data_IF_222365638411
#
_entry.id   IF_222365638411
#
_cell.length_a   1.000
_cell.length_b   1.000
_cell.length_c   1.000
_cell.angle_alpha   90.00
_cell.angle_beta   90.00
_cell.angle_gamma   90.00
#
_symmetry.space_group_name_H-M   'P 1'
#
loop_
_entity.id
_entity.type
_entity.pdbx_description
1 polymer ?
#
# COMPACT_ATOMS: atom_id res chain seq x y z
N UNK A 1 -50.46 6.16 -7.27
CA UNK A 1 -50.10 6.25 -6.09
C UNK A 1 -49.92 5.47 -5.44
N UNK A 2 -48.29 4.64 -5.16
CA UNK A 2 -48.47 3.64 -4.30
C UNK A 2 -46.95 4.23 -3.61
N UNK A 3 -46.90 4.14 -2.03
CA UNK A 3 -46.44 4.90 -1.49
C UNK A 3 -44.95 4.67 -1.40
N UNK A 4 -44.00 5.88 -2.02
CA UNK A 4 -43.11 5.20 -0.89
C UNK A 4 -42.81 5.51 0.20
N UNK A 5 -41.94 4.22 0.55
CA UNK A 5 -41.55 4.31 1.80
C UNK A 5 -40.03 5.14 1.98
N UNK A 6 -40.32 6.55 2.16
CA UNK A 6 -39.22 7.10 2.90
C UNK A 6 -39.40 6.73 4.09
N UNK A 7 -38.36 5.70 4.52
CA UNK A 7 -37.62 5.35 6.14
C UNK A 7 -36.76 6.64 5.87
N UNK A 8 -37.14 8.08 6.53
CA UNK A 8 -36.20 8.55 6.95
C UNK A 8 -35.38 8.41 7.94
N UNK A 9 -33.97 7.96 7.52
CA UNK A 9 -33.55 7.38 8.52
C UNK A 9 -32.94 8.84 9.14
N UNK A 10 -33.55 8.83 10.68
CA UNK A 10 -33.81 9.60 11.69
C UNK A 10 -32.01 9.03 12.37
N UNK A 11 -30.40 9.12 11.87
CA UNK A 11 -29.77 9.13 12.55
C UNK A 11 -28.86 10.11 12.23
N UNK A 12 -27.85 10.80 13.37
CA UNK A 12 -27.51 11.70 13.77
C UNK A 12 -26.16 12.14 12.08
N UNK A 13 -25.97 10.76 11.74
CA UNK A 13 -24.93 10.50 10.91
C UNK A 13 -25.16 10.20 9.44
N UNK A 14 -24.27 10.68 8.37
CA UNK A 14 -25.03 10.70 6.48
C UNK A 14 -24.34 9.03 6.39
N UNK A 15 -24.59 8.16 6.66
CA UNK A 15 -24.13 6.84 6.38
C UNK A 15 -24.02 6.37 5.10
N UNK A 16 -23.28 5.69 4.85
CA UNK A 16 -23.28 4.79 3.18
C UNK A 16 -23.75 3.76 3.56
N UNK A 17 -24.91 3.06 2.29
CA UNK A 17 -25.42 1.98 2.56
C UNK A 17 -24.42 0.64 2.70
N UNK A 18 -23.33 0.82 1.99
CA UNK A 18 -21.68 0.00 2.20
C UNK A 18 -20.57 0.66 2.97
N UNK A 19 -20.41 0.30 4.03
CA UNK A 19 -18.70 0.69 4.83
C UNK A 19 -18.11 0.59 3.98
N UNK A 20 -17.39 1.66 3.92
CA UNK A 20 -15.99 2.02 3.53
C UNK A 20 -15.14 0.87 4.06
N UNK A 21 -15.32 0.17 5.10
CA UNK A 21 -14.09 -0.39 5.64
C UNK A 21 -14.74 -1.82 4.14
N UNK A 22 -15.81 -2.22 3.63
CA UNK A 22 -16.04 -3.36 3.13
C UNK A 22 -15.30 -2.96 1.54
N UNK A 23 -15.22 -1.24 1.49
CA UNK A 23 -14.19 -1.58 0.23
C UNK A 23 -12.95 -1.37 0.45
N UNK A 24 -12.49 -0.93 1.64
CA UNK A 24 -10.43 -1.37 1.74
C UNK A 24 -10.57 -3.10 1.65
N UNK A 25 -11.63 -4.16 2.89
CA UNK A 25 -10.65 -5.35 2.64
C UNK A 25 -11.47 -6.11 1.04
N UNK A 26 -11.53 -5.11 0.30
CA UNK A 26 -11.73 -5.58 -1.26
C UNK A 26 -10.85 -4.95 -1.44
N UNK A 27 -9.93 -4.07 -1.23
CA UNK A 27 -8.78 -3.74 -1.63
C UNK A 27 -7.42 -4.30 -1.43
N UNK A 28 -7.69 -4.86 0.13
CA UNK A 28 -6.33 -5.06 0.91
C UNK A 28 -6.04 -6.85 0.93
N UNK A 29 -7.74 -7.51 0.85
CA UNK A 29 -7.15 -8.94 0.80
C UNK A 29 -6.52 -9.88 -0.66
N UNK A 30 -7.14 -9.45 -1.81
CA UNK A 30 -6.52 -9.80 -3.25
C UNK A 30 -4.66 -9.57 -2.86
N UNK A 31 -4.29 -7.98 -2.35
CA UNK A 31 -3.08 -7.93 -2.32
C UNK A 31 -2.32 -9.10 -1.75
N UNK A 32 -2.92 -8.94 -0.05
CA UNK A 32 -2.18 -10.07 0.93
C UNK A 32 -1.96 -11.45 0.32
N UNK A 33 -3.28 -11.99 -0.20
CA UNK A 33 -3.35 -13.17 -1.02
C UNK A 33 -2.05 -13.48 -2.23
N UNK A 34 -2.15 -12.34 -3.29
CA UNK A 34 -0.99 -12.86 -3.63
C UNK A 34 0.38 -12.76 -2.87
N UNK A 35 0.57 -11.91 -2.21
CA UNK A 35 1.79 -11.33 -1.41
C UNK A 35 2.73 -12.63 -0.66
N UNK A 36 1.08 -13.83 -0.58
CA UNK A 36 1.79 -14.92 0.64
C UNK A 36 2.01 -15.88 -0.81
N UNK A 37 1.35 -15.93 -1.74
CA UNK A 37 1.33 -17.00 -2.57
C UNK A 37 2.75 -16.51 -3.74
N UNK A 38 3.53 -15.26 -4.00
CA UNK A 38 4.15 -14.84 -4.16
C UNK A 38 5.16 -15.64 -4.88
N UNK A 39 6.13 -15.80 -3.26
CA UNK A 39 7.37 -16.67 -3.31
C UNK A 39 7.27 -17.81 -3.91
N UNK A 40 5.72 -18.54 -4.00
CA UNK A 40 5.71 -20.08 -4.80
C UNK A 40 5.49 -20.09 -6.20
N UNK A 41 4.84 -19.42 -6.60
CA UNK A 41 4.52 -18.55 -8.00
C UNK A 41 4.74 -18.00 -8.96
N UNK A 42 5.41 -17.02 -8.36
CA UNK A 42 5.90 -15.81 -9.28
C UNK A 42 7.27 -15.91 -9.87
N UNK A 43 8.02 -17.17 -9.48
CA UNK A 43 9.03 -17.48 -10.46
C UNK A 43 8.32 -18.46 -11.88
N UNK A 44 7.25 -18.47 -12.08
CA UNK A 44 6.77 -19.35 -13.09
C UNK A 44 6.97 -18.42 -14.18
N UNK A 45 6.26 -16.79 -13.48
CA UNK A 45 5.69 -16.37 -14.75
C UNK A 45 6.83 -15.13 -15.22
N UNK A 46 7.12 -14.94 -16.70
CA UNK A 46 8.08 -13.87 -16.82
C UNK A 46 7.75 -12.24 -16.74
N UNK A 47 8.81 -11.70 -16.52
CA UNK A 47 8.17 -10.12 -16.07
C UNK A 47 7.28 -9.36 -16.92
N UNK A 48 7.34 -9.83 -18.38
CA UNK A 48 6.72 -9.10 -19.25
C UNK A 48 4.95 -9.58 -19.00
N UNK A 49 4.72 -10.08 -18.86
CA UNK A 49 3.55 -10.70 -18.33
C UNK A 49 2.93 -10.44 -17.34
N UNK A 50 3.73 -10.26 -16.15
CA UNK A 50 3.23 -9.96 -14.45
C UNK A 50 3.05 -8.05 -15.13
N UNK A 51 3.81 -7.74 -15.41
CA UNK A 51 3.39 -5.93 -16.43
C UNK A 51 2.12 -6.22 -16.62
N UNK A 52 2.25 -6.99 -17.82
CA UNK A 52 1.43 -6.70 -18.91
C UNK A 52 -0.66 -6.96 -18.05
N UNK A 53 -0.30 -8.29 -17.13
CA UNK A 53 -1.47 -8.24 -16.12
C UNK A 53 -2.05 -7.20 -15.33
N UNK A 54 -0.64 -6.21 -14.60
CA UNK A 54 -0.71 -5.21 -13.81
C UNK A 54 -1.40 -4.24 -14.88
N UNK A 55 -0.86 -3.76 -16.13
CA UNK A 55 -1.47 -2.98 -17.51
C UNK A 55 -2.91 -3.30 -16.80
N UNK A 56 -3.48 -4.16 -17.24
CA UNK A 56 -4.75 -4.44 -17.88
C UNK A 56 -5.04 -4.15 -16.43
N UNK A 57 -5.25 -5.25 -15.92
CA UNK A 57 -6.13 -5.27 -13.80
C UNK A 57 -6.13 -3.76 -13.65
N UNK A 58 -5.08 -2.66 -13.98
CA UNK A 58 -5.21 -1.37 -13.65
C UNK A 58 -6.23 -0.46 -14.55
N UNK A 59 -5.96 -0.66 -15.59
CA UNK A 59 -6.64 -0.10 -16.74
C UNK A 59 -8.41 -0.47 -16.57
N UNK A 60 -8.80 -1.84 -16.98
CA UNK A 60 -9.80 -2.55 -16.15
C UNK A 60 -10.45 -1.84 -15.19
N UNK A 61 -9.48 -1.79 -13.49
CA UNK A 61 -10.47 -1.39 -12.55
C UNK A 61 -10.65 0.11 -13.21
N UNK A 62 -9.80 0.96 -13.59
CA UNK A 62 -10.61 2.28 -13.46
C UNK A 62 -12.01 2.67 -14.67
N UNK A 63 -12.38 1.61 -15.53
CA UNK A 63 -13.34 1.60 -16.54
C UNK A 63 -14.18 0.95 -16.03
N UNK A 64 -13.65 -0.22 -15.05
CA UNK A 64 -15.27 -0.77 -14.34
C UNK A 64 -15.72 -0.23 -13.12
N UNK A 65 -15.38 0.99 -12.39
CA UNK A 65 -15.63 1.89 -11.75
C UNK A 65 -16.26 2.84 -12.14
N UNK A 66 -15.87 3.41 -13.17
CA UNK A 66 -16.03 4.66 -14.17
C UNK A 66 -17.55 4.43 -14.63
N UNK A 67 -17.71 2.86 -15.43
CA UNK A 67 -19.10 2.84 -16.06
C UNK A 67 -20.46 1.66 -14.98
N UNK A 68 -19.40 2.02 -13.43
CA UNK A 68 -20.00 0.83 -12.46
C UNK A 68 -21.63 1.49 -12.46
N UNK A 69 -22.68 0.48 -12.32
CA UNK A 69 -24.22 1.08 -12.40
C UNK A 69 -24.64 0.63 -10.66
N UNK A 70 -24.09 -0.47 -10.25
CA UNK A 70 -23.87 -1.58 -9.17
C UNK A 70 -23.02 -1.32 -8.56
N UNK A 71 -22.81 -1.19 -6.59
CA UNK A 71 -22.09 -1.38 -6.17
C UNK A 71 -20.87 -2.38 -5.69
N UNK A 72 -21.37 -3.92 -6.53
CA UNK A 72 -20.97 -4.96 -6.46
C UNK A 72 -19.74 -4.92 -8.26
N UNK A 73 -20.55 -4.33 -8.62
CA UNK A 73 -19.82 -3.76 -9.98
C UNK A 73 -18.04 -3.04 -9.27
N UNK A 74 -18.34 -1.98 -9.33
CA UNK A 74 -17.37 -0.86 -7.74
C UNK A 74 -16.27 -1.48 -7.32
N UNK A 75 -17.07 -2.52 -6.47
CA UNK A 75 -16.39 -3.70 -5.03
C UNK A 75 -15.37 -4.01 -6.27
N UNK A 76 -15.71 -5.00 -7.58
CA UNK A 76 -14.98 -5.89 -8.55
C UNK A 76 -13.82 -5.05 -9.07
N UNK A 77 -14.45 -3.46 -9.42
CA UNK A 77 -13.10 -2.76 -9.97
C UNK A 77 -11.71 -2.37 -8.91
N UNK A 78 -12.30 -2.04 -7.19
CA UNK A 78 -11.36 -2.23 -6.41
C UNK A 78 -10.42 -3.51 -6.47
N UNK A 79 -10.98 -4.69 -6.47
CA UNK A 79 -10.43 -5.99 -6.84
C UNK A 79 -9.40 -5.88 -7.71
N UNK A 80 -9.40 -5.74 -9.09
CA UNK A 80 -8.70 -5.32 -10.23
C UNK A 80 -7.81 -4.38 -9.82
N UNK A 81 -7.98 -3.59 -8.76
CA UNK A 81 -6.70 -2.30 -8.51
C UNK A 81 -6.19 -3.08 -7.43
N UNK A 82 -6.72 -4.01 -6.70
CA UNK A 82 -6.03 -4.42 -5.60
C UNK A 82 -4.92 -5.64 -6.76
N UNK A 83 -5.59 -6.06 -7.24
CA UNK A 83 -4.24 -7.75 -8.00
C UNK A 83 -3.14 -6.50 -8.58
N UNK A 84 -3.77 -5.50 -9.63
CA UNK A 84 -2.44 -4.63 -10.17
C UNK A 84 -1.70 -4.45 -9.16
N UNK A 85 -1.95 -3.40 -7.64
CA UNK A 85 -0.76 -3.08 -6.87
C UNK A 85 -0.40 -4.46 -6.21
N UNK A 86 -1.08 -5.29 -5.71
CA UNK A 86 -0.11 -6.39 -5.30
C UNK A 86 0.93 -7.11 -6.07
N UNK A 87 0.50 -7.28 -7.55
CA UNK A 87 1.79 -7.95 -8.68
C UNK A 87 2.43 -6.96 -9.33
N UNK A 88 2.07 -5.52 -9.17
CA UNK A 88 2.91 -4.82 -9.45
C UNK A 88 4.67 -4.49 -8.25
N UNK A 89 3.69 -4.17 -6.95
CA UNK A 89 4.79 -3.96 -5.85
C UNK A 89 5.31 -4.87 -6.28
N UNK A 90 5.43 -6.35 -6.69
CA UNK A 90 6.36 -7.57 -6.11
C UNK A 90 7.12 -7.46 -7.34
N UNK A 91 6.64 -7.24 -8.56
CA UNK A 91 7.42 -7.46 -10.15
C UNK A 91 8.24 -6.18 -9.84
N UNK A 92 8.04 -5.11 -9.62
CA UNK A 92 9.01 -3.76 -9.80
C UNK A 92 9.89 -3.97 -8.49
N UNK A 93 9.72 -3.95 -7.45
CA UNK A 93 10.51 -4.44 -6.27
C UNK A 93 11.36 -5.68 -6.41
N UNK A 94 10.93 -6.75 -7.01
CA UNK A 94 12.25 -7.58 -7.64
C UNK A 94 13.00 -7.26 -8.51
N UNK A 95 12.34 -6.06 -9.99
CA UNK A 95 13.42 -5.58 -10.65
C UNK A 95 14.05 -4.38 -9.86
N UNK A 96 14.20 -3.89 -8.75
CA UNK A 96 15.13 -2.96 -8.22
C UNK A 96 16.00 -4.00 -8.04
N UNK A 97 16.56 -5.43 -7.89
CA UNK A 97 17.51 -6.14 -7.01
C UNK A 97 18.52 -5.88 -8.30
N UNK A 98 18.38 -5.49 -9.77
CA UNK A 98 19.26 -5.57 -10.91
C UNK A 98 20.20 -4.52 -10.80
N UNK A 99 19.18 -3.34 -10.40
CA UNK A 99 20.42 -2.19 -9.77
C UNK A 99 20.64 -1.34 -8.66
N UNK A 100 21.55 -0.61 -8.94
CA UNK A 100 21.99 0.51 -7.87
C UNK A 100 20.81 0.47 -6.03
N UNK A 101 21.83 0.24 -5.14
CA UNK A 101 21.12 -0.19 -3.90
C UNK A 101 20.22 1.37 -4.32
N UNK A 102 20.19 2.58 -4.73
CA UNK A 102 20.05 3.81 -4.58
C UNK A 102 17.86 3.44 -5.35
N UNK A 103 17.90 2.47 -6.01
CA UNK A 103 16.91 2.34 -7.05
C UNK A 103 15.18 2.16 -6.08
N UNK A 104 16.10 1.72 -4.53
CA UNK A 104 15.02 1.00 -3.84
C UNK A 104 14.48 1.56 -3.09
N UNK A 105 15.29 3.04 -2.53
CA UNK A 105 14.88 4.43 -2.03
C UNK A 105 14.25 5.61 -3.20
N UNK A 106 14.51 4.95 -4.14
CA UNK A 106 13.56 6.05 -5.42
C UNK A 106 12.39 5.70 -5.60
N UNK A 107 12.27 4.11 -5.45
CA UNK A 107 11.07 3.55 -5.70
C UNK A 107 9.85 3.54 -4.71
N UNK A 108 10.50 3.61 -3.34
CA UNK A 108 9.98 3.99 -1.90
C UNK A 108 9.50 5.49 -1.97
N UNK A 109 10.02 6.48 -2.27
CA UNK A 109 9.52 7.48 -2.34
C UNK A 109 8.32 7.67 -3.66
N UNK A 110 8.70 7.23 -4.81
CA UNK A 110 7.60 6.89 -6.06
C UNK A 110 6.59 6.69 -5.32
N UNK A 111 6.37 5.59 -4.82
CA UNK A 111 5.06 4.93 -3.92
C UNK A 111 4.89 6.08 -3.38
N UNK A 112 4.75 6.40 -2.32
CA UNK A 112 4.25 7.90 -1.43
C UNK A 112 3.73 9.24 -2.35
N UNK A 113 4.84 9.03 -3.49
CA UNK A 113 4.85 10.25 -4.34
C UNK A 113 3.53 9.71 -4.91
N UNK A 114 2.89 8.80 -5.78
CA UNK A 114 1.78 8.13 -6.00
C UNK A 114 0.72 8.33 -5.71
N UNK A 115 0.79 8.34 -4.21
CA UNK A 115 -0.44 8.61 -3.27
C UNK A 115 -0.88 10.00 -2.72
N UNK A 116 0.35 10.55 -2.97
CA UNK A 116 -0.07 12.24 -3.05
C UNK A 116 -0.81 12.51 -4.08
N UNK A 117 0.28 12.62 -5.23
CA UNK A 117 -0.23 13.13 -6.46
C UNK A 117 -1.83 12.22 -6.86
N UNK A 118 -2.07 11.02 -6.48
CA UNK A 118 -3.34 10.39 -6.81
C UNK A 118 -4.53 11.32 -6.31
N UNK A 119 -4.35 11.47 -5.04
CA UNK A 119 -5.31 12.01 -3.98
C UNK A 119 -5.22 13.86 -5.00
N UNK A 120 -4.04 14.45 -5.02
CA UNK A 120 -4.38 15.34 -5.89
C UNK A 120 -4.86 15.97 -6.87
N UNK A 121 -4.53 15.07 -8.27
CA UNK A 121 -4.99 14.47 -9.11
C UNK A 121 -6.87 14.78 -9.35
N UNK A 122 -7.19 13.18 -8.55
CA UNK A 122 -8.62 13.59 -8.28
C UNK A 122 -9.52 14.58 -7.51
N UNK A 123 -8.53 15.19 -6.69
CA UNK A 123 -9.09 16.35 -5.97
C UNK A 123 -9.38 17.37 -6.80
N UNK A 124 -8.32 17.77 -7.67
CA UNK A 124 -8.27 19.03 -8.54
C UNK A 124 -8.83 18.73 -9.82
N UNK A 125 -9.42 17.31 -10.22
CA UNK A 125 -9.99 17.47 -11.11
C UNK A 125 -11.63 17.42 -10.69
N UNK A 126 -11.61 16.83 -9.90
CA UNK A 126 -13.30 17.12 -9.47
C UNK A 126 -13.44 18.38 -8.85
N UNK A 127 -12.73 19.30 -8.65
CA UNK A 127 -12.66 20.80 -7.81
C UNK A 127 -12.65 21.61 -9.46
N UNK A 128 -11.89 21.09 -10.33
CA UNK A 128 -12.23 21.82 -11.82
C UNK A 128 -13.96 21.15 -12.40
N UNK A 129 -14.56 21.22 -11.79
CA UNK A 129 -16.16 20.56 -12.36
C UNK A 129 -15.87 19.49 -12.94
N UNK A 130 -14.86 18.47 -13.30
CA UNK A 130 -15.51 17.10 -13.88
C UNK A 130 -16.10 16.17 -12.80
N UNK A 131 -16.79 15.58 -13.47
CA UNK A 131 -17.58 14.34 -12.34
C UNK A 131 -16.62 13.55 -11.79
N UNK A 132 -17.03 12.44 -10.90
CA UNK A 132 -16.13 11.71 -10.93
C UNK A 132 -16.11 10.71 -11.91
N UNK A 133 -17.07 10.10 -12.80
CA UNK A 133 -16.59 9.35 -14.00
C UNK A 133 -16.12 10.02 -14.71
N UNK A 134 -15.76 10.98 -14.91
CA UNK A 134 -15.19 11.83 -16.16
C UNK A 134 -13.49 11.74 -15.46
N UNK A 135 -13.18 12.02 -14.24
CA UNK A 135 -12.14 11.93 -13.59
C UNK A 135 -11.25 10.75 -13.57
N UNK A 136 -12.39 9.48 -13.51
CA UNK A 136 -11.74 7.91 -13.38
C UNK A 136 -11.64 7.82 -14.81
N UNK A 137 -12.31 8.08 -15.81
CA UNK A 137 -11.83 7.83 -17.42
C UNK A 137 -10.68 8.85 -17.59
N UNK A 138 -10.37 9.92 -17.00
CA UNK A 138 -8.88 10.55 -17.61
C UNK A 138 -7.85 9.95 -17.04
N UNK A 139 -7.67 9.59 -15.91
CA UNK A 139 -6.76 8.94 -14.34
C UNK A 139 -6.68 7.51 -15.73
N UNK A 140 -7.49 6.92 -16.35
CA UNK A 140 -7.28 6.07 -17.19
C UNK A 140 -5.47 6.23 -17.71
N UNK A 141 -5.15 7.23 -18.03
CA UNK A 141 -3.24 7.60 -18.77
C UNK A 141 -2.51 7.39 -17.54
N UNK A 142 -2.84 6.92 -16.51
CA UNK A 142 -1.57 6.14 -15.65
C UNK A 142 -1.15 5.11 -15.51
N UNK A 143 -2.14 4.09 -16.07
CA UNK A 143 -1.71 2.49 -16.79
C UNK A 143 -1.63 2.41 -17.73
N UNK A 144 -1.21 3.30 -18.96
CA UNK A 144 -0.86 3.84 -19.75
C UNK A 144 0.61 4.24 -19.80
N UNK A 145 0.87 5.45 -19.18
CA UNK A 145 2.29 5.64 -18.83
C UNK A 145 3.36 4.72 -17.65
N UNK A 146 2.17 3.39 -17.01
CA UNK A 146 3.07 2.85 -16.56
C UNK A 146 3.85 1.87 -17.50
N UNK A 147 3.07 1.39 -18.83
CA UNK A 147 3.38 0.86 -20.12
C UNK A 147 4.41 1.09 -20.06
N UNK A 148 3.77 2.38 -20.40
CA UNK A 148 5.03 2.96 -21.53
C UNK A 148 6.73 3.57 -20.99
N UNK A 149 6.53 3.79 -19.77
CA UNK A 149 7.74 3.83 -18.73
C UNK A 149 8.34 2.50 -18.12
N UNK A 150 7.67 1.35 -18.50
CA UNK A 150 8.30 0.10 -18.13
C UNK A 150 8.93 -0.61 -20.02
N UNK A 151 8.25 -0.01 -21.07
CA UNK A 151 8.51 -0.54 -22.54
C UNK A 151 9.67 0.35 -22.61
N UNK A 152 9.90 1.79 -23.00
CA UNK A 152 10.59 2.79 -23.05
C UNK A 152 11.91 3.41 -22.05
N UNK A 153 11.34 3.60 -20.93
CA UNK A 153 12.27 3.91 -19.96
C UNK A 153 13.18 3.20 -19.33
N UNK A 154 12.40 2.26 -19.13
CA UNK A 154 13.16 1.25 -18.16
C UNK A 154 14.18 0.47 -19.09
N UNK A 155 15.69 0.31 -18.21
CA UNK A 155 16.42 -0.13 -18.81
C UNK A 155 16.32 -1.79 -19.27
N UNK A 156 16.57 -2.45 -19.85
CA UNK A 156 16.78 -4.03 -20.09
C UNK A 156 17.82 -4.36 -18.85
N UNK A 157 17.33 -5.84 -17.78
CA UNK A 157 18.13 -5.68 -17.59
C UNK A 157 19.39 -6.86 -18.47
N UNK A 158 20.68 -6.72 -17.98
CA UNK A 158 21.73 -7.43 -19.10
C UNK A 158 21.39 -8.79 -19.08
N UNK A 159 20.76 -8.92 -18.61
CA UNK A 159 20.62 -10.66 -18.45
C UNK A 159 18.93 -11.15 -18.99
N UNK A 160 17.96 -10.12 -19.56
CA UNK A 160 16.85 -10.36 -19.72
C UNK A 160 16.33 -10.12 -20.91
N UNK A 161 15.83 -10.49 -21.38
CA UNK A 161 15.22 -9.98 -23.07
C UNK A 161 14.51 -9.07 -22.80
N UNK A 162 14.59 -7.67 -23.99
CA UNK A 162 13.49 -6.95 -23.85
C UNK A 162 12.68 -7.58 -24.35
N UNK A 163 11.43 -7.37 -23.24
CA UNK A 163 9.60 -8.17 -23.88
C UNK A 163 9.99 -9.30 -24.28
N UNK A 164 10.70 -10.22 -23.77
CA UNK A 164 11.06 -11.77 -23.42
C UNK A 164 9.34 -12.22 -23.12
N UNK A 165 8.51 -12.84 -23.27
CA UNK A 165 7.85 -14.09 -23.04
C UNK A 165 8.10 -15.73 -22.31
N UNK A 166 9.86 -15.57 -21.97
CA UNK A 166 10.15 -16.35 -21.66
C UNK A 166 10.64 -16.70 -19.98
N UNK A 167 10.47 -17.99 -19.72
CA UNK A 167 10.96 -17.76 -18.37
C UNK A 167 11.97 -18.12 -18.05
N UNK A 168 12.65 -17.29 -17.45
CA UNK A 168 14.58 -17.45 -17.34
C UNK A 168 14.85 -18.78 -16.35
N UNK A 169 15.44 -19.46 -17.51
CA UNK A 169 15.43 -20.93 -16.86
C UNK A 169 16.92 -20.12 -16.20
N UNK A 170 17.17 -20.96 -14.95
CA UNK A 170 18.08 -20.68 -14.39
C UNK A 170 19.41 -21.87 -15.39
N UNK A 171 20.42 -21.31 -15.59
CA UNK A 171 21.75 -22.14 -16.17
C UNK A 171 22.37 -23.02 -15.21
N UNK A 172 21.59 -24.53 -15.46
CA UNK A 172 22.40 -25.33 -14.49
C UNK A 172 24.06 -25.25 -14.99
N UNK A 173 25.18 -25.78 -14.60
CA UNK A 173 26.35 -25.65 -14.98
C UNK A 173 26.71 -27.38 -15.73
N UNK A 174 26.13 -27.23 -17.21
CA UNK A 174 26.88 -28.63 -17.69
C UNK A 174 28.27 -28.50 -18.38
N UNK A 175 29.38 -28.87 -17.99
CA UNK A 175 30.41 -29.09 -18.20
C UNK A 175 29.99 -30.08 -19.45
N UNK A 176 31.53 -30.09 -20.53
CA UNK A 176 32.45 -30.90 -20.22
C UNK A 176 33.53 -30.66 -20.57
N UNK A 177 34.32 -31.09 -19.76
CA UNK A 177 36.01 -30.97 -20.13
C UNK A 177 36.71 -30.91 -21.51
N UNK A 178 37.61 -30.09 -21.28
CA UNK A 178 39.19 -30.54 -21.93
C UNK A 178 40.37 -29.62 -21.23
N UNK A 179 41.87 -30.65 -21.19
CA UNK A 179 42.42 -29.83 -20.07
C UNK A 179 43.40 -29.04 -21.07
N UNK A 180 43.92 -27.87 -20.17
CA UNK A 180 45.69 -27.85 -20.00
C UNK A 180 45.37 -26.73 -18.99
N UNK A 181 46.58 -26.79 -18.12
CA UNK A 181 47.01 -26.22 -17.35
C UNK A 181 48.26 -25.93 -17.53
N UNK A 182 49.20 -25.00 -17.56
CA UNK A 182 50.16 -24.35 -16.28
C UNK A 182 50.25 -22.74 -16.21
N UNK A 183 50.13 -22.57 -14.38
CA UNK A 183 51.51 -22.25 -13.89
C UNK A 183 50.98 -20.57 -13.81
N UNK A 184 50.77 -19.54 -12.93
CA UNK A 184 51.50 -18.71 -11.72
C UNK A 184 50.43 -18.28 -11.13
N UNK A 185 50.40 -17.94 -9.78
CA UNK A 185 49.71 -17.24 -9.22
C UNK A 185 50.07 -15.54 -9.03
N UNK A 186 49.01 -15.26 -8.88
CA UNK A 186 48.32 -13.88 -8.10
C UNK A 186 46.72 -14.20 -7.75
N UNK A 187 46.73 -14.13 -6.60
CA UNK A 187 45.08 -14.10 -5.67
C UNK A 187 44.58 -12.79 -5.91
N UNK A 188 43.98 -12.58 -7.11
CA UNK A 188 43.07 -11.92 -7.09
C UNK A 188 41.62 -12.92 -7.00
N UNK A 189 41.25 -12.38 -5.81
CA UNK A 189 39.84 -13.09 -5.55
C UNK A 189 38.63 -12.23 -6.09
N UNK A 190 38.08 -13.47 -6.99
CA UNK A 190 36.64 -13.68 -7.38
C UNK A 190 35.91 -13.08 -6.41
N UNK A 191 34.72 -12.60 -6.77
CA UNK A 191 33.95 -12.35 -5.74
C UNK A 191 32.80 -13.48 -6.36
N UNK A 192 32.40 -14.11 -4.62
CA UNK A 192 32.20 -15.41 -4.95
C UNK A 192 30.60 -14.97 -4.72
N UNK A 193 29.90 -15.92 -5.99
CA UNK A 193 28.40 -15.53 -6.45
C UNK A 193 27.99 -15.63 -4.64
N UNK A 194 27.32 -15.25 -3.59
CA UNK A 194 26.25 -15.40 -2.19
C UNK A 194 25.58 -15.61 -2.96
N UNK A 195 25.64 -17.32 -2.72
CA UNK A 195 24.42 -18.12 -2.81
C UNK A 195 23.62 -18.62 -1.88
N UNK A 196 22.40 -17.43 -1.49
CA UNK A 196 21.40 -16.91 -0.63
C UNK A 196 20.68 -18.40 -0.23
N UNK A 197 21.80 -18.62 1.35
CA UNK A 197 21.33 -19.73 1.94
C UNK A 197 19.81 -19.73 2.44
N UNK A 198 19.15 -20.83 1.65
CA UNK A 198 17.95 -21.10 2.39
C UNK A 198 17.30 -21.01 3.49
N UNK A 199 17.23 -20.50 4.74
CA UNK A 199 16.77 -20.47 6.03
C UNK A 199 15.93 -21.78 6.63
N UNK A 200 16.17 -22.24 7.26
CA UNK A 200 15.98 -23.15 8.28
C UNK A 200 14.71 -22.73 8.70
N UNK A 201 13.41 -23.52 8.98
CA UNK A 201 12.00 -22.90 9.71
C UNK A 201 11.88 -22.33 10.58
N UNK A 202 13.50 -23.50 11.66
CA UNK A 202 13.53 -22.85 13.26
C UNK A 202 14.27 -21.45 13.12
N UNK A 203 15.18 -21.28 12.39
CA UNK A 203 15.48 -20.05 12.03
C UNK A 203 15.10 -18.73 11.62
N UNK A 204 13.54 -18.81 10.54
CA UNK A 204 12.94 -17.71 10.25
C UNK A 204 11.66 -17.53 11.51
N UNK A 205 11.23 -18.60 12.24
CA UNK A 205 10.84 -18.01 13.26
C UNK A 205 11.71 -17.85 14.54
N UNK A 206 12.99 -18.13 14.63
CA UNK A 206 13.93 -17.20 15.96
C UNK A 206 13.86 -16.09 15.05
N UNK A 207 14.35 -15.85 13.69
CA UNK A 207 14.31 -14.20 13.33
C UNK A 207 12.71 -13.64 13.74
N UNK A 208 11.81 -13.95 13.35
CA UNK A 208 10.45 -13.62 13.21
C UNK A 208 9.79 -13.00 15.19
N UNK A 209 10.39 -13.49 15.64
CA UNK A 209 10.64 -13.53 17.38
C UNK A 209 11.12 -12.17 17.20
N UNK A 210 12.19 -12.62 17.20
CA UNK A 210 13.87 -11.40 17.95
C UNK A 210 12.72 -9.73 16.93
N UNK A 211 12.35 -9.95 15.70
CA UNK A 211 11.40 -9.03 14.89
C UNK A 211 10.25 -8.65 15.92
N UNK A 212 9.93 -9.10 16.14
CA UNK A 212 8.26 -8.94 17.06
C UNK A 212 8.22 -7.77 17.45
N UNK A 213 9.09 -7.41 18.18
CA UNK A 213 9.48 -5.90 19.16
C UNK A 213 8.76 -4.94 18.02
N UNK A 214 8.90 -5.03 16.85
CA UNK A 214 9.01 -3.75 15.91
C UNK A 214 7.66 -3.84 14.99
N UNK A 215 7.89 -5.70 15.04
CA UNK A 215 6.39 -5.20 14.10
C UNK A 215 5.02 -5.46 14.84
N UNK A 216 4.77 -5.81 15.64
CA UNK A 216 3.27 -5.47 17.05
C UNK A 216 3.25 -3.92 16.67
N UNK A 217 4.30 -3.08 16.54
CA UNK A 217 4.04 -2.17 17.16
C UNK A 217 3.69 -1.30 15.71
N UNK A 218 4.20 -1.80 14.52
CA UNK A 218 3.57 -1.33 13.03
C UNK A 218 2.05 -2.38 12.53
N UNK A 219 1.77 -3.25 12.74
CA UNK A 219 0.61 -3.71 12.74
C UNK A 219 -0.45 -2.74 13.31
N UNK A 220 -0.02 -2.05 15.16
CA UNK A 220 -0.92 -1.55 15.52
C UNK A 220 -1.16 0.23 14.87
N UNK A 221 0.15 0.77 14.68
CA UNK A 221 -0.36 1.84 14.04
C UNK A 221 -0.91 2.01 12.19
N UNK A 222 -0.78 1.12 12.01
CA UNK A 222 -1.41 0.68 10.97
C UNK A 222 -2.96 0.39 11.02
N UNK A 223 -2.94 -0.61 12.01
CA UNK A 223 -4.51 -0.93 12.79
C UNK A 223 -5.54 0.63 13.03
N UNK A 224 -4.89 1.55 13.55
CA UNK A 224 -5.56 2.50 14.19
C UNK A 224 -5.46 3.29 13.31
N UNK A 225 -4.43 3.41 11.93
CA UNK A 225 -4.68 4.64 10.68
C UNK A 225 -5.50 4.08 9.72
N UNK A 226 -6.04 2.70 9.37
CA UNK A 226 -6.67 2.60 8.64
C UNK A 226 -7.79 2.83 9.44
N UNK A 227 -7.59 2.23 10.72
CA UNK A 227 -9.19 2.76 11.34
C UNK A 227 -9.87 4.06 11.39
N UNK A 228 -9.09 4.78 11.67
CA UNK A 228 -9.26 6.17 11.37
C UNK A 228 -9.84 6.37 10.10
N UNK A 229 -8.82 6.28 9.13
CA UNK A 229 -9.37 6.61 7.48
C UNK A 229 -10.53 5.76 7.03
N UNK A 230 -10.97 5.02 7.68
CA UNK A 230 -12.24 3.59 7.02
C UNK A 230 -13.04 3.31 7.84
N UNK A 231 -13.23 4.01 8.98
CA UNK A 231 -14.48 3.73 9.87
C UNK A 231 -14.53 5.38 10.16
N UNK A 232 -13.74 6.01 10.62
CA UNK A 232 -14.11 7.27 11.42
C UNK A 232 -14.10 8.79 10.32
N UNK A 233 -13.64 9.00 9.78
CA UNK A 233 -13.55 10.16 8.52
C UNK A 233 -15.28 10.54 7.37
N UNK A 234 -15.31 8.92 7.25
CA UNK A 234 -16.70 8.89 6.73
C UNK A 234 -17.93 9.78 7.58
N UNK A 235 -17.66 8.90 9.00
CA UNK A 235 -18.52 9.71 9.54
C UNK A 235 -18.39 10.74 10.28
N UNK A 236 -17.14 12.10 10.46
CA UNK A 236 -17.00 13.12 10.81
C UNK A 236 -17.56 14.14 9.50
N UNK A 237 -18.54 14.71 9.55
CA UNK A 237 -19.11 15.56 8.50
C UNK A 237 -19.45 17.27 9.12
N UNK A 238 -19.17 18.18 9.05
CA UNK A 238 -19.50 19.33 9.36
C UNK A 238 -20.10 20.25 8.43
N UNK A 239 -21.77 20.55 8.53
CA UNK A 239 -22.29 21.09 7.62
C UNK A 239 -22.14 22.79 7.92
N UNK A 240 -21.76 23.56 9.05
CA UNK A 240 -21.12 24.36 8.40
C UNK A 240 -20.01 25.07 8.36
N UNK A 241 -19.42 24.49 6.82
CA UNK A 241 -18.66 25.10 5.99
C UNK A 241 -18.78 25.21 4.56
N UNK A 242 -17.72 25.82 3.72
CA UNK A 242 -17.71 25.58 2.13
C UNK A 242 -17.92 24.41 1.16
N UNK A 243 -17.11 23.73 2.28
CA UNK A 243 -17.61 22.04 1.40
C UNK A 243 -18.07 21.56 1.67
N UNK A 244 -18.75 20.62 0.53
CA UNK A 244 -19.79 19.69 0.67
C UNK A 244 -19.24 18.52 0.88
N UNK A 245 -20.02 17.42 1.39
CA UNK A 245 -19.54 15.79 2.32
C UNK A 245 -18.52 15.30 1.19
N UNK A 246 -18.71 15.13 0.00
CA UNK A 246 -17.64 14.53 -0.48
C UNK A 246 -16.92 15.40 -1.15
N UNK A 247 -16.49 16.40 -0.82
CA UNK A 247 -15.31 17.54 -0.79
C UNK A 247 -14.57 17.48 0.51
N UNK A 248 -15.26 17.60 1.48
CA UNK A 248 -14.44 16.88 2.68
C UNK A 248 -13.72 15.85 2.92
N UNK A 249 -14.49 14.40 2.30
CA UNK A 249 -13.58 13.11 2.74
C UNK A 249 -12.68 13.91 1.36
N UNK A 250 -12.37 13.94 0.07
CA UNK A 250 -11.55 14.30 -0.58
C UNK A 250 -10.43 15.01 -0.08
N UNK A 251 -10.67 15.86 0.67
CA UNK A 251 -9.53 16.99 1.21
C UNK A 251 -9.04 15.99 2.67
N UNK A 252 -9.65 15.14 3.66
CA UNK A 252 -9.41 14.14 4.03
C UNK A 252 -8.08 12.82 4.04
N UNK A 253 -8.85 12.96 2.55
CA UNK A 253 -7.62 11.43 2.13
C UNK A 253 -6.11 12.54 1.30
N UNK A 254 -6.42 13.42 0.85
CA UNK A 254 -5.85 14.33 0.59
C UNK A 254 -4.40 14.97 1.78
N UNK A 255 -5.42 15.69 2.67
CA UNK A 255 -4.37 15.95 4.26
C UNK A 255 -3.25 14.85 4.94
N UNK A 256 -3.80 13.25 4.27
CA UNK A 256 -3.44 12.06 5.38
C UNK A 256 -2.15 11.98 4.20
N UNK A 257 -2.53 11.45 2.82
CA UNK A 257 -1.07 11.32 1.89
C UNK A 257 -0.15 12.75 2.13
N UNK A 258 -0.48 13.81 2.06
CA UNK A 258 0.67 14.39 2.08
C UNK A 258 1.52 14.27 3.69
N UNK A 259 0.62 14.04 4.77
CA UNK A 259 1.29 13.53 5.93
C UNK A 259 1.97 12.10 5.98
N UNK A 260 1.46 11.35 5.33
CA UNK A 260 2.30 10.29 4.93
C UNK A 260 3.68 10.83 4.16
N UNK A 261 3.38 11.61 3.13
CA UNK A 261 4.43 11.79 1.68
C UNK A 261 5.22 12.43 2.93
N UNK A 262 5.28 13.49 3.56
CA UNK A 262 6.55 14.16 4.32
C UNK A 262 6.98 13.40 5.44
N UNK A 263 6.43 12.42 5.89
CA UNK A 263 7.05 11.56 7.07
C UNK A 263 7.86 10.27 6.35
N UNK A 264 7.86 9.99 5.23
CA UNK A 264 8.34 8.97 4.79
C UNK A 264 9.83 9.89 3.82
N UNK A 265 9.10 10.80 3.35
CA UNK A 265 10.58 12.02 2.77
C UNK A 265 11.35 12.14 3.75
N UNK A 266 11.23 12.27 5.20
CA UNK A 266 12.19 13.18 6.12
C UNK A 266 12.80 11.82 7.01
N UNK A 267 12.76 10.49 6.29
CA UNK A 267 13.36 9.15 7.20
C UNK A 267 14.93 9.36 7.43
N UNK A 268 15.32 10.54 6.04
CA UNK A 268 16.85 10.52 5.94
C UNK A 268 17.51 11.54 7.02
N UNK A 269 16.47 12.32 7.47
CA UNK A 269 16.72 13.29 8.38
C UNK A 269 16.35 13.18 9.71
N UNK A 270 15.34 12.51 10.40
CA UNK A 270 14.71 12.41 11.44
C UNK A 270 14.34 10.66 11.63
N UNK A 271 15.15 10.31 12.54
CA UNK A 271 15.23 8.65 12.77
C UNK A 271 14.48 8.52 14.21
N UNK A 272 13.56 7.60 14.61
CA UNK A 272 13.12 7.55 15.81
C UNK A 272 12.62 5.93 15.67
N UNK A 273 14.22 5.63 16.55
CA UNK A 273 13.95 3.72 16.91
C UNK A 273 12.98 3.42 18.03
N UNK A 274 12.47 4.11 18.48
CA UNK A 274 11.34 3.99 19.59
C UNK A 274 10.02 3.40 18.63
N UNK A 275 9.70 2.93 17.93
CA UNK A 275 8.48 2.50 17.47
C UNK A 275 7.43 2.27 18.19
N UNK A 276 7.35 2.01 19.21
CA UNK A 276 6.45 1.92 20.32
C UNK A 276 5.39 3.32 20.72
N UNK A 277 6.60 4.27 20.27
CA UNK A 277 5.75 5.31 21.21
C UNK A 277 5.26 5.97 19.96
N UNK A 278 5.17 5.82 18.91
CA UNK A 278 4.14 5.93 17.46
C UNK A 278 2.93 5.05 17.37
N UNK A 279 3.00 4.07 17.96
CA UNK A 279 2.34 3.33 17.77
C UNK A 279 0.57 3.77 19.46
N UNK A 280 1.52 4.34 20.33
CA UNK A 280 0.99 4.75 21.05
C UNK A 280 0.22 6.07 21.20
N UNK A 281 0.54 6.91 19.99
CA UNK A 281 0.19 8.30 19.78
C UNK A 281 -0.82 7.99 18.53
N UNK A 282 -0.43 7.07 18.25
CA UNK A 282 -1.58 6.54 16.90
C UNK A 282 -2.77 6.47 17.31
N UNK A 283 -2.42 5.07 18.61
CA UNK A 283 -3.64 4.84 19.32
C UNK A 283 -4.48 5.90 19.86
N UNK A 284 -3.80 6.81 20.24
CA UNK A 284 -4.67 7.75 21.10
C UNK A 284 -5.23 8.79 20.44
N UNK A 285 -4.24 9.29 19.04
CA UNK A 285 -5.26 9.66 17.98
C UNK A 285 -6.85 9.20 17.77
N UNK A 286 -6.50 7.58 17.71
CA UNK A 286 -7.95 7.03 17.13
C UNK A 286 -8.82 7.00 18.55
N UNK A 287 -8.51 6.71 19.49
CA UNK A 287 -9.26 7.01 20.81
C UNK A 287 -10.04 8.09 20.62
N UNK A 288 -9.23 9.46 20.54
CA UNK A 288 -9.16 10.87 20.54
C UNK A 288 -10.74 11.23 19.56
N UNK A 289 -10.54 10.63 17.94
CA UNK A 289 -11.50 10.57 17.36
C UNK A 289 -12.44 9.78 17.26
N UNK A 290 -12.54 8.47 17.70
CA UNK A 290 -13.33 7.71 18.18
C UNK A 290 -14.40 8.51 19.06
N UNK A 291 -14.24 9.26 20.05
CA UNK A 291 -14.15 10.17 21.12
C UNK A 291 -15.53 11.11 20.60
N UNK A 292 -14.82 12.09 19.52
CA UNK A 292 -14.95 12.87 18.23
C UNK A 292 -16.01 12.83 17.66
N UNK A 293 -16.41 11.45 16.97
CA UNK A 293 -17.16 11.10 16.47
C UNK A 293 -18.38 11.09 16.98
N UNK A 294 -18.37 10.59 18.29
CA UNK A 294 -19.45 9.64 19.03
C UNK A 294 -20.05 11.09 20.24
N UNK A 295 -19.21 11.78 19.93
CA UNK A 295 -19.51 13.04 20.80
C UNK A 295 -19.65 14.23 19.79
N UNK A 296 -19.35 14.04 18.69
CA UNK A 296 -19.67 15.71 17.92
C UNK A 296 -19.21 16.80 18.44
N UNK A 297 -18.22 16.79 19.26
CA UNK A 297 -17.67 17.73 19.81
C UNK A 297 -16.83 18.80 19.32
N UNK A 298 -16.46 18.27 18.39
CA UNK A 298 -15.37 19.58 17.42
C UNK A 298 -15.81 20.21 16.56
N UNK A 299 -15.56 21.67 16.69
CA UNK A 299 -15.73 22.87 16.67
C UNK A 299 -15.86 23.72 15.10
N UNK A 300 -14.46 22.82 14.65
CA UNK A 300 -14.07 23.33 13.14
C UNK A 300 -13.48 22.34 12.53
N UNK A 301 -13.87 22.33 11.33
CA UNK A 301 -13.32 21.51 10.33
C UNK A 301 -11.41 21.38 9.92
N UNK A 302 -11.06 22.66 10.24
CA UNK A 302 -9.49 23.21 10.06
C UNK A 302 -8.87 22.31 12.00
N UNK A 303 -9.29 21.75 12.61
CA UNK A 303 -8.92 21.15 13.84
C UNK A 303 -8.79 19.67 13.12
N UNK A 304 -9.84 19.38 12.33
CA UNK A 304 -9.95 18.18 11.83
C UNK A 304 -8.76 17.79 11.00
N UNK A 305 -8.16 18.57 9.88
CA UNK A 305 -7.21 18.68 9.23
C UNK A 305 -6.08 19.03 9.11
N UNK A 306 -5.75 19.44 10.94
CA UNK A 306 -4.33 19.25 11.77
C UNK A 306 -4.51 17.65 12.04
N UNK A 307 -5.58 17.22 12.58
CA UNK A 307 -5.34 16.08 13.18
C UNK A 307 -5.10 14.77 11.99
N UNK A 308 -5.99 15.14 10.95
CA UNK A 308 -5.43 14.50 9.79
C UNK A 308 -4.06 14.16 9.05
N UNK A 309 -3.61 15.32 9.10
CA UNK A 309 -2.33 15.46 8.60
C UNK A 309 -1.39 14.92 9.78
N UNK A 310 -1.44 15.06 11.04
CA UNK A 310 -0.44 14.19 12.33
C UNK A 310 -0.90 13.11 12.02
N UNK A 311 -2.06 12.56 11.87
CA UNK A 311 -2.34 11.25 11.57
C UNK A 311 -1.65 10.43 10.37
N UNK A 312 -0.80 11.23 9.07
CA UNK A 312 -0.32 10.38 8.42
C UNK A 312 1.02 10.61 8.24
N UNK A 313 1.22 11.84 9.16
CA UNK A 313 2.96 11.96 9.71
C UNK A 313 3.30 10.37 10.48
N UNK A 314 2.74 10.24 11.48
CA UNK A 314 2.90 8.98 12.62
C UNK A 314 2.54 7.38 11.53
N UNK A 315 1.54 7.54 10.83
CA UNK A 315 1.61 6.25 9.84
C UNK A 315 2.81 6.20 8.75
N UNK A 316 3.14 7.09 8.12
CA UNK A 316 4.15 7.30 7.39
C UNK A 316 6.08 7.19 8.17
N UNK A 317 5.65 7.61 9.60
CA UNK A 317 6.69 7.46 10.24
C UNK A 317 7.35 6.46 11.33
N UNK A 318 6.25 5.37 11.26
CA UNK A 318 5.87 4.50 11.70
C UNK A 318 6.54 3.34 10.97
N UNK A 319 6.18 3.29 9.73
CA UNK A 319 6.45 2.68 7.87
C UNK A 319 7.70 2.52 8.26
N UNK A 320 8.51 3.92 7.89
CA UNK A 320 9.93 3.62 7.44
C UNK A 320 10.92 3.81 8.29
N UNK A 321 10.71 3.87 9.82
CA UNK A 321 11.49 3.60 10.83
C UNK A 321 11.64 2.52 11.10
N UNK A 322 9.94 1.80 10.88
CA UNK A 322 9.96 0.19 11.14
C UNK A 322 11.23 -0.34 10.05
N UNK A 323 10.79 -0.48 9.19
CA UNK A 323 11.54 -1.03 7.79
C UNK A 323 13.07 -0.14 7.81
N UNK A 324 13.62 0.79 8.17
CA UNK A 324 14.72 0.84 8.88
C UNK A 324 15.45 -0.36 9.92
N UNK A 325 14.38 -0.27 11.02
CA UNK A 325 15.64 -0.84 12.59
C UNK A 325 15.57 -2.10 11.90
N UNK A 326 14.00 -2.91 11.10
CA UNK A 326 13.98 -4.32 11.02
C UNK A 326 15.42 -4.89 9.64
N UNK A 327 15.93 -3.56 8.81
CA UNK A 327 17.10 -3.32 7.99
C UNK A 327 18.31 -3.67 8.78
N UNK A 328 18.80 -2.54 9.81
CA UNK A 328 19.63 -2.28 10.52
C UNK A 328 20.13 -3.75 11.54
N UNK A 329 18.67 -4.22 11.64
CA UNK A 329 19.25 -5.33 12.78
C UNK A 329 19.23 -7.07 12.25
N UNK A 330 18.71 -6.95 10.96
CA UNK A 330 18.74 -8.29 10.63
C UNK A 330 20.04 -8.60 9.96
N UNK A 331 20.55 -9.69 10.06
CA UNK A 331 21.69 -10.12 9.49
C UNK A 331 21.25 -10.43 7.77
N UNK A 332 22.30 -9.70 7.04
CA UNK A 332 22.01 -9.60 5.49
C UNK A 332 21.18 -10.73 4.76
N UNK A 333 21.94 -11.88 5.36
CA UNK A 333 21.01 -13.43 4.98
C UNK A 333 19.67 -13.63 5.43
N UNK A 334 19.09 -12.90 6.70
CA UNK A 334 18.20 -12.64 6.93
C UNK A 334 16.65 -11.48 6.69
N UNK A 335 17.59 -10.54 6.19
CA UNK A 335 16.81 -9.48 5.89
C UNK A 335 16.08 -9.25 4.72
N UNK A 336 15.94 -9.78 3.39
CA UNK A 336 14.69 -10.62 2.47
C UNK A 336 13.61 -11.13 3.23
N UNK A 337 13.90 -12.03 4.43
CA UNK A 337 12.72 -12.51 4.75
C UNK A 337 11.81 -11.88 5.97
N UNK A 338 13.03 -11.27 6.86
CA UNK A 338 12.51 -10.06 7.94
C UNK A 338 11.91 -9.41 7.06
N UNK A 339 12.39 -8.35 5.87
CA UNK A 339 11.10 -7.57 5.79
C UNK A 339 9.66 -7.78 5.23
N UNK A 340 10.02 -9.34 4.71
CA UNK A 340 8.77 -10.13 4.16
C UNK A 340 7.66 -9.79 5.29
N UNK A 341 8.48 -10.67 6.20
CA UNK A 341 7.56 -10.23 7.49
C UNK A 341 6.74 -9.02 7.97
N UNK A 342 7.98 -7.98 7.88
CA UNK A 342 6.88 -6.80 8.66
C UNK A 342 6.26 -6.65 7.23
N UNK A 343 6.54 -6.37 5.68
CA UNK A 343 4.90 -6.18 5.02
C UNK A 343 4.18 -7.60 5.04
N UNK A 344 4.25 -8.37 5.70
CA UNK A 344 3.02 -9.00 6.05
C UNK A 344 1.88 -8.61 7.46
N UNK A 345 3.02 -8.00 8.10
CA UNK A 345 2.63 -7.38 9.79
C UNK A 345 2.02 -5.91 9.82
N UNK A 346 2.02 -5.55 8.70
CA UNK A 346 1.18 -4.23 8.46
C UNK A 346 -0.35 -4.21 7.67
N UNK A 347 0.11 -5.69 6.70
CA UNK A 347 -0.96 -5.96 5.85
C UNK A 347 -2.46 -6.27 6.70
N UNK A 348 -2.27 -7.50 7.47
CA UNK A 348 -2.23 -7.86 8.92
C UNK A 348 -3.18 -6.86 9.62
N UNK A 349 -2.82 -6.09 9.89
CA UNK A 349 -3.18 -4.50 10.81
C UNK A 349 -4.47 -3.82 10.15
N UNK A 350 -3.91 -3.55 8.60
CA UNK A 350 -5.23 -3.13 7.75
C UNK A 350 -6.41 -3.61 7.64
N UNK A 351 -5.84 -5.00 7.17
CA UNK A 351 -7.35 -6.32 7.57
C UNK A 351 -8.04 -5.73 8.42
N UNK A 352 -7.60 -6.20 9.78
CA UNK A 352 -8.03 -6.13 10.94
C UNK A 352 -9.03 -4.74 11.03
N UNK A 353 -8.42 -3.63 10.57
CA UNK A 353 -8.75 -2.82 10.76
C UNK A 353 -10.53 -2.66 10.13
N UNK A 354 -10.32 -3.12 8.67
CA UNK A 354 -11.02 -3.01 7.61
C UNK A 354 -12.81 -3.84 8.30
N UNK A 355 -12.03 -4.83 9.09
CA UNK A 355 -12.84 -6.34 9.49
C UNK A 355 -13.54 -5.39 10.50
N UNK A 356 -13.14 -4.66 11.27
CA UNK A 356 -13.37 -3.92 12.58
C UNK A 356 -14.57 -2.56 12.30
N UNK A 357 -14.16 -2.08 10.90
CA UNK A 357 -14.66 -0.50 11.00
C UNK A 357 -16.21 -1.06 10.05
N UNK A 358 -16.84 -2.32 9.94
CA UNK A 358 -18.31 -2.57 9.49
C UNK A 358 -18.96 -2.77 10.62
N UNK A 359 -18.48 -3.10 11.26
CA UNK A 359 -19.27 -3.77 12.55
C UNK A 359 -19.48 -1.63 13.67
N UNK A 360 -18.50 -1.32 13.55
CA UNK A 360 -18.75 0.21 13.83
C UNK A 360 -19.90 0.79 13.34
N UNK A 361 -19.29 1.21 11.86
CA UNK A 361 -20.05 2.00 10.97
C UNK A 361 -21.83 1.36 11.08
N UNK A 362 -21.93 -0.06 11.00
CA UNK A 362 -23.48 -0.27 11.14
C UNK A 362 -23.84 0.08 12.83
N UNK A 363 -23.16 -0.35 13.83
CA UNK A 363 -23.62 0.27 15.14
C UNK A 363 -23.67 2.16 15.14
N UNK A 364 -22.77 3.14 14.22
CA UNK A 364 -22.76 4.46 14.31
C UNK A 364 -24.17 4.61 13.62
N UNK A 365 -24.21 3.84 12.06
CA UNK A 365 -25.44 4.36 11.11
C UNK A 365 -26.87 3.89 12.03
N UNK A 366 -26.64 3.02 12.97
CA UNK A 366 -28.46 2.63 13.95
C UNK A 366 -28.24 3.81 15.17
N UNK A 367 -27.74 4.15 15.35
CA UNK A 367 -27.66 5.61 16.34
C UNK A 367 -28.66 6.45 15.71
N UNK A 368 -29.77 6.72 16.59
CA UNK A 368 -31.04 7.82 16.26
C UNK A 368 -30.52 9.43 16.66
#
# INVERSE_FOLDING_TARGET
ASPENTTTNTSQYDCNTISTGAVLLADILPTLFIKFSAPFCIHLFPYGLRVAICVTSAWGSFLLVAFSTNTTQSLLGVVLASISSGLGEITFLALTSFFNSAVVSAWSSGTGGAGLIGALSYLGLTQAGLTPQDTLLFMTIVPVIMLASYCFLLAPPPQAPRCGWGVCKPKSPRGPSVIQQPLLGDRLAVPQMIQKPQLTLQEKEQVAKGLLKYLIPLSVVYFAEYFINQGLFELLYFRNTVLNHPEQYRWYQMLYQAGVFISRSSASCIRIRKIWLLAILQCLNMVFLLFAVSYMFLPNIYVVFVLILYEGLLGGAGYVNTFHCVSEESKPEHREFAMGVACIADTLGISLSGAIAIPIHNYFCHLP
#
